data_IF_039136294136
#
_entry.id   IF_039136294136
#
_cell.length_a   1.000
_cell.length_b   1.000
_cell.length_c   1.000
_cell.angle_alpha   90.00
_cell.angle_beta   90.00
_cell.angle_gamma   90.00
#
_symmetry.space_group_name_H-M   'P 1'
#
loop_
_entity.id
_entity.type
_entity.pdbx_description
1 polymer ?
#
# COMPACT_ATOMS: atom_id res chain seq x y z
N UNK A 1 -19.96 -14.22 13.76
CA UNK A 1 -18.68 -14.02 13.95
C UNK A 1 -19.23 -12.93 15.67
N UNK A 2 -18.87 -13.38 16.49
CA UNK A 2 -18.94 -12.75 17.98
C UNK A 2 -18.16 -11.19 18.09
N UNK A 3 -19.46 -10.47 18.71
CA UNK A 3 -19.06 -9.41 19.02
C UNK A 3 -17.44 -9.26 19.60
N UNK A 4 -16.09 -8.37 19.16
CA UNK A 4 -15.50 -8.14 20.24
C UNK A 4 -15.20 -6.47 21.26
N UNK A 5 -15.45 -7.21 22.67
CA UNK A 5 -15.59 -6.27 23.67
C UNK A 5 -14.03 -5.34 23.86
N UNK A 6 -14.15 -3.91 23.66
CA UNK A 6 -12.57 -3.41 23.84
C UNK A 6 -12.83 -2.11 25.33
N UNK A 7 -12.13 -2.85 26.40
CA UNK A 7 -11.99 -1.85 27.56
C UNK A 7 -11.41 -0.68 27.32
N UNK A 8 -11.90 0.63 27.21
CA UNK A 8 -10.93 1.76 27.30
C UNK A 8 -11.09 2.80 29.01
N UNK A 9 -9.72 2.84 29.28
CA UNK A 9 -9.80 3.06 30.84
C UNK A 9 -9.64 4.61 30.33
N UNK A 10 -10.85 5.40 30.93
CA UNK A 10 -11.31 7.12 30.68
C UNK A 10 -10.72 7.81 32.10
N UNK A 11 -9.92 8.61 32.57
CA UNK A 11 -9.73 9.34 33.24
C UNK A 11 -10.10 10.83 33.27
N UNK A 12 -11.12 11.18 32.71
CA UNK A 12 -11.65 12.58 31.96
C UNK A 12 -12.44 13.18 31.06
N UNK A 13 -13.16 13.48 31.29
CA UNK A 13 -13.71 14.42 30.29
C UNK A 13 -14.04 15.89 30.11
N UNK A 14 -13.48 16.47 29.38
CA UNK A 14 -13.69 18.23 29.56
C UNK A 14 -14.14 18.76 28.37
N UNK A 15 -15.30 19.78 28.30
CA UNK A 15 -15.38 20.88 27.66
C UNK A 15 -14.50 21.45 26.93
N UNK A 16 -13.35 21.93 27.82
CA UNK A 16 -12.62 23.11 26.87
C UNK A 16 -11.10 21.61 26.78
N UNK A 17 -10.64 22.01 25.25
CA UNK A 17 -9.20 20.96 24.83
C UNK A 17 -7.98 21.17 25.52
N UNK A 18 -7.53 22.96 26.46
CA UNK A 18 -7.06 22.76 27.29
C UNK A 18 -7.11 22.17 28.63
N UNK A 19 -8.11 22.13 28.85
CA UNK A 19 -8.41 21.10 30.12
C UNK A 19 -7.60 19.54 30.50
N UNK A 20 -7.99 19.08 29.05
CA UNK A 20 -8.06 17.66 28.46
C UNK A 20 -6.10 17.70 28.49
N UNK A 21 -5.97 18.50 27.59
CA UNK A 21 -4.18 18.49 27.39
C UNK A 21 -3.26 18.78 28.91
N UNK A 22 -3.92 19.31 29.74
CA UNK A 22 -2.86 19.53 30.81
C UNK A 22 -3.40 18.18 31.55
N UNK A 23 -4.61 17.20 31.39
CA UNK A 23 -4.41 15.81 32.11
C UNK A 23 -3.72 15.07 31.45
N UNK A 24 -3.42 15.11 30.42
CA UNK A 24 -2.39 14.04 29.21
C UNK A 24 -1.40 14.77 30.13
N UNK A 25 -1.03 15.75 29.75
CA UNK A 25 0.58 15.84 30.35
C UNK A 25 0.98 15.70 31.52
N UNK A 26 -0.10 16.05 32.99
CA UNK A 26 0.18 15.12 34.34
C UNK A 26 0.51 13.58 34.56
N UNK A 27 -0.73 12.57 33.51
CA UNK A 27 -0.20 11.75 33.35
C UNK A 27 0.82 11.07 32.62
N UNK A 28 1.53 11.75 31.49
CA UNK A 28 2.65 11.35 31.10
C UNK A 28 3.81 11.49 31.74
N UNK A 29 3.73 12.35 32.77
CA UNK A 29 4.92 13.18 33.58
C UNK A 29 5.11 11.54 34.91
N UNK A 30 4.01 11.06 34.64
CA UNK A 30 3.47 9.52 35.83
C UNK A 30 3.52 8.67 35.28
N UNK A 31 4.17 8.66 34.25
CA UNK A 31 4.67 7.06 33.45
C UNK A 31 3.25 6.32 32.39
N UNK A 32 1.91 7.00 32.10
CA UNK A 32 1.06 6.58 31.29
C UNK A 32 1.18 7.12 30.11
N UNK A 33 0.87 6.51 29.12
CA UNK A 33 0.25 6.62 27.84
C UNK A 33 -0.78 7.40 27.35
N UNK A 34 -1.56 8.20 27.65
CA UNK A 34 -3.07 8.62 27.33
C UNK A 34 -2.94 9.48 26.37
N UNK A 35 -4.06 9.78 25.74
CA UNK A 35 -4.74 9.72 24.90
C UNK A 35 -6.03 10.68 24.58
N UNK A 36 -6.10 11.66 23.92
CA UNK A 36 -7.37 12.93 24.05
C UNK A 36 -8.41 12.83 23.10
N UNK A 37 -9.31 12.30 23.32
CA UNK A 37 -10.21 11.88 21.83
C UNK A 37 -11.62 12.91 22.00
N UNK A 38 -11.80 13.29 20.98
CA UNK A 38 -13.24 14.20 20.89
C UNK A 38 -14.02 13.38 20.05
N UNK A 39 -15.33 13.60 21.15
CA UNK A 39 -16.42 13.22 21.34
C UNK A 39 -17.76 13.49 21.92
N UNK A 40 -18.15 14.14 20.17
CA UNK A 40 -19.19 15.42 21.13
C UNK A 40 -18.71 16.45 21.13
N UNK A 41 -19.38 17.26 22.36
CA UNK A 41 -18.55 18.49 22.71
C UNK A 41 -17.58 18.30 23.75
N UNK A 42 -17.35 17.46 24.42
CA UNK A 42 -16.37 16.25 25.47
C UNK A 42 -14.63 15.79 24.72
N UNK A 43 -13.62 16.46 25.23
CA UNK A 43 -12.23 16.02 25.15
C UNK A 43 -12.42 14.71 26.18
N UNK A 44 -12.43 13.79 25.68
CA UNK A 44 -11.97 12.30 27.01
C UNK A 44 -10.18 11.91 26.94
N UNK A 45 -10.00 11.76 28.16
CA UNK A 45 -8.61 11.41 28.34
C UNK A 45 -8.69 10.14 28.92
N UNK A 46 -7.72 9.36 27.62
CA UNK A 46 -7.87 8.05 27.90
C UNK A 46 -6.71 6.82 27.82
N UNK A 47 -6.60 6.18 28.78
CA UNK A 47 -4.89 5.72 28.79
C UNK A 47 -5.56 4.33 28.54
N UNK A 48 -5.01 3.91 27.02
CA UNK A 48 -5.33 2.61 26.45
C UNK A 48 -6.44 1.63 26.46
N UNK A 49 -6.64 0.69 25.31
CA UNK A 49 -7.94 0.09 25.43
C UNK A 49 -7.58 -1.58 25.47
N UNK A 50 -8.23 -2.32 25.46
CA UNK A 50 -7.80 -3.83 26.56
C UNK A 50 -8.85 -4.52 25.86
N UNK A 51 -8.47 -5.85 25.37
CA UNK A 51 -9.71 -7.05 24.71
C UNK A 51 -9.85 -7.75 26.10
N UNK A 52 -8.88 -7.82 27.67
CA UNK A 52 -9.36 -8.00 28.23
C UNK A 52 -9.16 -7.25 29.50
N UNK A 53 -10.83 -7.40 30.11
CA UNK A 53 -10.84 -6.75 31.25
C UNK A 53 -9.82 -6.49 32.20
N UNK A 54 -9.57 -7.63 32.82
CA UNK A 54 -8.42 -7.49 33.97
C UNK A 54 -7.16 -6.82 33.19
N UNK A 55 -6.93 -6.65 32.36
CA UNK A 55 -5.12 -5.65 31.69
C UNK A 55 -6.09 -3.75 32.21
N UNK A 56 -7.48 -3.98 31.60
CA UNK A 56 -8.17 -2.45 32.02
C UNK A 56 -8.35 -2.08 33.53
N UNK A 57 -8.35 -3.31 34.50
CA UNK A 57 -8.26 -3.07 35.67
C UNK A 57 -7.10 -2.96 36.28
N UNK A 58 -6.35 -3.83 35.74
CA UNK A 58 -4.97 -3.33 36.32
C UNK A 58 -4.42 -2.06 36.09
N UNK A 59 -4.56 -1.36 35.23
CA UNK A 59 -4.59 0.29 34.85
C UNK A 59 -5.22 1.01 35.75
N UNK A 60 -6.48 0.69 35.87
CA UNK A 60 -7.41 1.58 37.23
C UNK A 60 -6.39 1.51 38.37
N UNK A 61 -6.59 0.50 38.92
CA UNK A 61 -5.60 0.01 40.41
C UNK A 61 -4.10 1.12 40.18
N UNK A 62 -3.13 1.03 39.34
CA UNK A 62 -2.22 1.57 39.02
C UNK A 62 -2.66 3.23 38.75
N UNK A 63 -3.61 3.92 38.10
CA UNK A 63 -4.16 5.21 38.17
C UNK A 63 -4.70 5.78 39.74
N UNK A 64 -5.48 4.85 40.15
CA UNK A 64 -5.93 4.97 41.76
C UNK A 64 -4.65 5.15 42.81
N UNK A 65 -3.22 4.61 42.71
CA UNK A 65 -2.46 4.34 43.55
C UNK A 65 -1.71 5.92 43.22
N UNK A 66 -1.57 6.77 42.24
CA UNK A 66 -1.81 8.06 42.13
C UNK A 66 -2.57 8.99 42.03
N UNK A 67 -3.90 8.46 42.89
CA UNK A 67 -4.78 9.68 43.03
C UNK A 67 -5.67 10.22 41.78
N UNK A 68 -5.67 8.79 40.83
CA UNK A 68 -6.32 9.74 38.91
C UNK A 68 -8.01 8.63 39.35
N UNK A 69 -8.58 8.86 39.55
CA UNK A 69 -10.16 8.28 39.41
C UNK A 69 -10.12 8.20 37.59
N UNK A 70 -10.88 6.91 38.01
CA UNK A 70 -10.77 6.27 36.25
C UNK A 70 -12.32 5.50 35.99
N UNK A 71 -12.83 5.38 35.18
CA UNK A 71 -13.80 4.60 34.89
C UNK A 71 -13.48 3.73 33.68
N UNK A 72 -14.43 2.74 33.47
CA UNK A 72 -13.85 1.89 32.36
C UNK A 72 -14.98 2.12 31.47
N UNK A 73 -15.32 2.27 30.22
CA UNK A 73 -15.94 2.84 28.98
C UNK A 73 -15.63 1.22 27.97
N UNK A 74 -16.67 0.42 28.04
CA UNK A 74 -16.59 -0.85 26.99
C UNK A 74 -17.50 -0.04 25.76
N UNK A 75 -16.23 -0.58 24.38
CA UNK A 75 -17.06 -0.53 23.47
C UNK A 75 -17.22 -2.14 22.93
N UNK A 76 -18.56 -1.84 22.50
CA UNK A 76 -18.82 -3.25 21.54
C UNK A 76 -18.14 -3.30 19.97
N UNK A 77 -17.50 -3.35 19.58
CA UNK A 77 -16.63 -3.81 18.13
C UNK A 77 -17.45 -4.65 17.51
N UNK A 78 -18.72 -4.45 16.99
CA UNK A 78 -19.75 -5.06 16.13
C UNK A 78 -18.81 -5.69 15.30
N UNK A 79 -18.49 -6.95 14.67
CA UNK A 79 -17.92 -6.89 13.22
C UNK A 79 -18.35 -6.24 12.36
N UNK A 80 -18.03 -5.37 11.53
CA UNK A 80 -17.98 -4.31 10.43
C UNK A 80 -18.32 -5.57 9.48
N UNK A 81 -19.31 -5.49 8.68
CA UNK A 81 -19.48 -6.00 7.28
C UNK A 81 -18.33 -5.58 6.88
N UNK A 82 -17.32 -5.94 5.90
CA UNK A 82 -16.40 -5.62 4.95
C UNK A 82 -17.27 -4.78 3.77
N UNK A 83 -18.07 -5.07 3.71
CA UNK A 83 -19.39 -4.03 2.84
C UNK A 83 -19.21 -2.69 3.62
N UNK A 84 -19.21 -2.39 4.62
CA UNK A 84 -19.44 -1.11 5.36
C UNK A 84 -18.35 0.09 5.25
N UNK A 85 -16.77 -0.67 4.81
CA UNK A 85 -15.51 -0.65 4.68
C UNK A 85 -15.38 0.63 3.29
N UNK A 86 -16.30 0.11 2.62
CA UNK A 86 -16.08 1.36 1.20
C UNK A 86 -16.46 2.76 1.37
N UNK A 87 -15.67 3.86 0.91
CA UNK A 87 -16.06 5.20 1.02
C UNK A 87 -17.80 5.19 0.64
N UNK A 88 -18.38 5.88 1.06
CA UNK A 88 -19.73 6.25 0.69
C UNK A 88 -19.65 6.24 -1.09
N UNK A 89 -20.09 6.18 -1.53
CA UNK A 89 -20.83 6.40 -3.29
C UNK A 89 -20.33 7.84 -3.45
N UNK A 90 -19.67 7.53 -4.60
CA UNK A 90 -19.55 9.20 -4.97
C UNK A 90 -20.48 10.06 -5.43
N UNK A 91 -20.75 10.84 -5.27
CA UNK A 91 -22.13 11.48 -5.39
C UNK A 91 -21.61 12.44 -7.18
N UNK A 92 -20.31 12.11 -7.31
CA UNK A 92 -19.54 12.72 -8.26
C UNK A 92 -20.03 11.92 -9.57
N UNK A 93 -21.13 12.64 -10.72
CA UNK A 93 -21.53 11.53 -12.09
C UNK A 93 -20.61 11.47 -12.89
N UNK A 94 -19.49 12.96 -12.62
CA UNK A 94 -18.62 12.90 -13.82
C UNK A 94 -17.39 12.43 -13.29
N UNK A 95 -16.76 12.02 -12.19
CA UNK A 95 -15.58 11.11 -12.26
C UNK A 95 -15.93 9.88 -11.31
N UNK A 96 -15.18 8.82 -11.94
CA UNK A 96 -14.94 8.04 -11.08
C UNK A 96 -14.67 7.45 -10.32
N UNK A 97 -14.84 7.09 -8.90
CA UNK A 97 -13.86 6.69 -7.82
C UNK A 97 -12.66 5.82 -8.47
N UNK A 98 -11.20 6.11 -8.68
CA UNK A 98 -10.22 5.11 -8.48
C UNK A 98 -9.46 4.75 -7.27
N UNK A 99 -9.42 3.67 -6.69
CA UNK A 99 -8.75 3.07 -5.61
C UNK A 99 -7.16 2.69 -6.04
N UNK A 100 -6.57 2.68 -5.38
CA UNK A 100 -5.06 1.68 -5.50
C UNK A 100 -5.17 1.21 -3.82
N UNK A 101 -5.07 0.10 -4.19
CA UNK A 101 -4.92 -0.54 -2.70
C UNK A 101 -3.88 -1.27 -2.68
N UNK A 102 -2.76 -1.10 -1.99
CA UNK A 102 -1.82 -1.57 -1.22
C UNK A 102 -1.83 -3.01 -0.65
N UNK A 103 -1.82 -3.76 -0.95
CA UNK A 103 -2.15 -5.37 -0.36
C UNK A 103 -1.37 -5.44 0.64
N UNK A 104 -2.02 -5.93 2.10
CA UNK A 104 -1.27 -6.83 3.19
C UNK A 104 -1.47 -8.31 3.00
N UNK A 105 -0.33 -8.74 3.14
CA UNK A 105 -0.27 -10.19 3.33
C UNK A 105 -0.46 -10.43 5.04
N UNK A 106 -1.26 -11.14 5.37
CA UNK A 106 -1.47 -11.35 6.67
C UNK A 106 -0.42 -12.35 7.34
N UNK A 107 -0.55 -12.30 8.66
CA UNK A 107 1.06 -13.77 9.32
C UNK A 107 -0.21 -14.74 9.54
N UNK A 108 -1.37 -15.11 8.49
CA UNK A 108 -1.93 -16.29 8.81
C UNK A 108 -1.82 -16.81 7.19
N UNK A 109 -1.32 -16.39 6.10
CA UNK A 109 -0.73 -16.93 5.08
C UNK A 109 0.17 -17.22 4.88
N UNK A 110 0.55 -18.31 4.07
CA UNK A 110 1.69 -19.25 3.80
C UNK A 110 2.70 -18.62 3.62
N UNK A 111 2.91 -17.76 2.70
CA UNK A 111 3.81 -16.77 2.55
C UNK A 111 3.45 -15.64 2.44
N UNK A 112 4.38 -14.33 3.71
CA UNK A 112 4.04 -13.09 3.69
C UNK A 112 5.13 -12.56 3.16
N UNK A 113 5.80 -13.05 1.75
CA UNK A 113 6.87 -12.01 1.26
C UNK A 113 6.06 -11.52 -0.09
N UNK A 114 6.45 -10.53 -0.62
CA UNK A 114 6.61 -10.28 -1.95
C UNK A 114 5.16 -9.09 -2.22
N UNK A 115 5.38 -8.48 -2.97
CA UNK A 115 4.19 -7.23 -3.98
C UNK A 115 2.81 -7.62 -4.43
N UNK A 116 2.59 -7.14 -4.04
CA UNK A 116 0.79 -7.08 -4.81
C UNK A 116 0.12 -5.59 -4.36
N UNK A 117 -0.64 -5.04 -5.59
CA UNK A 117 -1.26 -3.90 -6.03
C UNK A 117 -2.53 -3.66 -6.79
N UNK A 118 -3.61 -3.57 -6.33
CA UNK A 118 -4.39 -3.74 -7.02
C UNK A 118 -4.51 -1.84 -7.54
N UNK A 119 -5.35 -1.96 -8.84
CA UNK A 119 -5.95 -0.67 -9.19
C UNK A 119 -7.44 -0.71 -9.25
N UNK A 120 -8.73 -0.68 -8.56
CA UNK A 120 -9.75 -0.51 -8.90
C UNK A 120 -10.16 0.78 -9.59
N UNK A 121 -11.30 0.77 -10.80
CA UNK A 121 -12.25 1.81 -11.16
C UNK A 121 -13.19 1.30 -10.71
N UNK A 122 -14.41 2.13 -10.19
CA UNK A 122 -15.89 1.70 -9.36
C UNK A 122 -16.30 2.55 -10.82
N UNK A 123 -17.82 2.09 -11.04
CA UNK A 123 -19.13 2.66 -11.88
C UNK A 123 -19.62 3.78 -10.84
N UNK A 124 -20.12 4.33 -11.73
CA UNK A 124 -20.98 5.46 -10.22
C UNK A 124 -22.18 5.07 -9.75
N UNK A 125 -22.12 3.71 -9.43
CA UNK A 125 -23.10 2.70 -8.40
C UNK A 125 -22.36 2.31 -7.40
N UNK A 126 -21.26 2.52 -7.47
CA UNK A 126 -19.54 2.02 -6.65
C UNK A 126 -19.69 0.32 -6.74
N UNK A 127 -19.96 -0.13 -8.05
CA UNK A 127 -19.81 -1.23 -8.72
C UNK A 127 -18.46 -1.50 -9.20
N UNK A 128 -17.55 -2.53 -9.12
CA UNK A 128 -15.97 -2.52 -9.61
C UNK A 128 -16.74 -2.71 -11.19
N UNK A 129 -15.98 -2.09 -12.06
CA UNK A 129 -15.71 -1.84 -13.45
C UNK A 129 -14.22 -2.38 -14.07
N UNK A 130 -13.51 -1.93 -13.50
CA UNK A 130 -12.13 -2.38 -14.01
C UNK A 130 -10.85 -2.60 -13.05
N UNK A 131 -9.98 -3.36 -13.21
CA UNK A 131 -8.96 -4.57 -12.44
C UNK A 131 -8.32 -4.34 -12.85
N UNK A 132 -6.98 -3.51 -12.51
CA UNK A 132 -5.54 -3.81 -13.00
C UNK A 132 -4.72 -4.63 -11.53
N UNK A 133 -4.34 -5.29 -11.82
CA UNK A 133 -3.44 -5.72 -10.91
C UNK A 133 -1.86 -6.11 -11.17
N UNK A 134 -1.19 -5.00 -10.06
CA UNK A 134 0.52 -4.64 -10.38
C UNK A 134 0.90 -5.82 -9.22
N UNK A 135 2.01 -6.87 -9.57
CA UNK A 135 2.44 -7.77 -9.28
C UNK A 135 1.25 -8.96 -8.17
N UNK A 136 1.71 -10.15 -7.90
CA UNK A 136 0.60 -11.27 -7.33
C UNK A 136 0.84 -11.34 -6.09
N UNK A 137 2.27 -11.49 -5.66
CA UNK A 137 3.39 -11.63 -4.34
C UNK A 137 3.86 -13.16 -5.00
N UNK A 138 4.27 -14.03 -3.56
CA UNK A 138 4.83 -15.09 -3.90
C UNK A 138 3.40 -15.90 -3.88
N UNK A 139 3.43 -17.30 -4.10
CA UNK A 139 2.58 -18.57 -4.16
C UNK A 139 2.00 -18.84 -2.32
N UNK A 140 0.99 -18.89 -2.25
CA UNK A 140 0.79 -18.76 -1.22
C UNK A 140 0.67 -17.30 0.06
N UNK A 141 0.05 -16.40 -0.92
CA UNK A 141 0.05 -15.02 -0.14
C UNK A 141 -1.74 -15.08 0.12
N UNK A 142 -2.34 -13.54 0.36
CA UNK A 142 -3.43 -13.55 0.72
C UNK A 142 -4.52 -12.86 -0.38
N UNK A 143 -3.33 -12.12 -1.55
CA UNK A 143 -4.05 -11.57 -2.77
C UNK A 143 -5.15 -12.11 -3.03
N UNK A 144 -5.21 -13.34 -3.80
CA UNK A 144 -6.86 -13.94 -4.31
C UNK A 144 -8.11 -13.61 -3.18
N UNK A 145 -7.40 -14.58 -2.04
CA UNK A 145 -8.59 -14.06 -0.72
C UNK A 145 -9.15 -13.05 -0.54
N UNK A 146 -8.35 -11.55 -0.69
CA UNK A 146 -8.72 -10.53 -0.81
C UNK A 146 -9.39 -9.91 -1.60
N UNK A 147 -9.09 -10.36 -2.90
CA UNK A 147 -9.12 -9.91 -3.87
C UNK A 147 -10.74 -10.38 -4.35
N UNK A 148 -11.13 -11.75 -4.35
CA UNK A 148 -12.30 -12.56 -4.05
C UNK A 148 -13.68 -11.50 -2.90
N UNK A 149 -13.01 -11.39 -1.57
CA UNK A 149 -13.59 -10.34 -0.51
C UNK A 149 -14.02 -9.57 -1.19
N UNK A 150 -13.67 -8.82 -1.80
CA UNK A 150 -13.46 -7.27 -1.77
C UNK A 150 -14.61 -7.23 -3.56
N UNK A 151 -14.82 -8.48 -4.26
CA UNK A 151 -16.01 -8.73 -4.99
C UNK A 151 -15.47 -8.23 -6.55
N UNK A 152 -14.32 -8.88 -6.50
CA UNK A 152 -13.60 -9.24 -7.66
C UNK A 152 -13.77 -10.40 -8.07
N UNK A 153 -14.43 -10.07 -9.62
CA UNK A 153 -14.99 -11.49 -10.27
C UNK A 153 -13.87 -11.76 -11.41
N UNK A 154 -13.38 -10.34 -12.15
CA UNK A 154 -12.08 -10.56 -13.54
C UNK A 154 -10.97 -9.38 -13.09
N UNK A 155 -10.17 -10.08 -13.40
CA UNK A 155 -9.31 -8.77 -14.13
C UNK A 155 -8.78 -8.34 -15.41
N UNK A 156 -9.00 -7.23 -15.55
CA UNK A 156 -8.74 -6.51 -16.98
C UNK A 156 -7.19 -6.59 -17.44
N UNK A 157 -6.19 -6.42 -16.43
CA UNK A 157 -4.62 -6.46 -16.40
C UNK A 157 -4.05 -7.06 -15.03
N UNK A 158 -3.34 -8.24 -15.40
CA UNK A 158 -2.25 -8.01 -14.72
C UNK A 158 -0.58 -7.71 -15.20
N UNK A 159 0.21 -7.19 -14.27
CA UNK A 159 1.36 -6.51 -14.86
C UNK A 159 2.19 -6.36 -13.60
N UNK A 160 3.12 -7.26 -14.37
CA UNK A 160 4.53 -8.03 -13.35
C UNK A 160 5.76 -6.94 -13.94
N UNK A 161 6.00 -6.72 -12.35
CA UNK A 161 7.37 -5.21 -12.70
C UNK A 161 8.67 -5.35 -12.92
N UNK A 162 8.74 -6.89 -12.15
CA UNK A 162 10.18 -7.54 -12.69
C UNK A 162 10.16 -9.26 -12.63
N UNK A 163 11.13 -10.02 -12.75
CA UNK A 163 11.33 -11.41 -13.02
C UNK A 163 11.60 -11.98 -11.35
N UNK A 164 11.73 -11.49 -10.06
CA UNK A 164 11.88 -12.22 -9.22
C UNK A 164 10.32 -13.26 -8.55
N UNK A 165 10.74 -14.02 -7.98
CA UNK A 165 9.29 -14.93 -7.65
C UNK A 165 8.49 -14.41 -6.79
N UNK A 166 8.82 -13.16 -5.61
CA UNK A 166 8.02 -12.33 -4.73
C UNK A 166 7.55 -11.84 -4.91
N UNK A 167 7.07 -11.72 -6.78
CA UNK A 167 6.50 -10.35 -7.62
C UNK A 167 5.99 -11.45 -8.42
N UNK A 168 5.74 -12.38 -9.15
CA UNK A 168 4.94 -12.94 -10.08
C UNK A 168 4.70 -14.71 -9.31
N UNK A 169 5.07 -15.15 -8.56
CA UNK A 169 5.07 -16.30 -7.75
C UNK A 169 3.64 -16.64 -7.92
N UNK A 170 2.89 -15.69 -7.10
CA UNK A 170 1.39 -16.64 -7.59
C UNK A 170 0.38 -16.63 -8.62
N UNK A 171 0.94 -15.80 -9.60
CA UNK A 171 0.05 -15.42 -11.13
C UNK A 171 -0.62 -16.79 -11.63
N UNK A 172 -0.29 -17.91 -11.48
CA UNK A 172 -0.40 -19.04 -11.86
C UNK A 172 -2.19 -19.36 -11.30
N UNK A 173 -2.08 -19.18 -9.95
CA UNK A 173 -3.33 -19.15 -9.08
C UNK A 173 -4.53 -18.03 -9.26
N UNK A 174 -3.74 -16.95 -10.12
CA UNK A 174 -4.38 -15.67 -10.26
C UNK A 174 -5.42 -15.75 -11.44
N UNK A 175 -4.71 -16.65 -12.57
CA UNK A 175 -5.40 -17.22 -13.51
C UNK A 175 -6.58 -18.24 -13.20
N UNK A 176 -6.04 -19.45 -12.11
CA UNK A 176 -7.09 -20.26 -11.93
C UNK A 176 -8.22 -19.41 -11.40
N UNK A 177 -7.88 -18.44 -10.78
CA UNK A 177 -9.25 -17.95 -10.01
C UNK A 177 -9.91 -16.92 -10.55
N UNK A 178 -9.23 -16.07 -11.09
CA UNK A 178 -9.75 -15.39 -12.34
C UNK A 178 -9.69 -15.10 -13.52
N UNK A 179 -11.01 -15.06 -14.79
CA UNK A 179 -10.67 -14.12 -15.91
C UNK A 179 -9.98 -13.09 -15.82
N UNK A 180 -8.72 -13.35 -16.46
CA UNK A 180 -7.96 -12.03 -16.86
C UNK A 180 -7.50 -12.24 -18.38
N UNK A 181 -7.67 -10.80 -18.46
CA UNK A 181 -8.22 -10.40 -20.18
C UNK A 181 -6.47 -10.22 -20.59
N UNK A 182 -5.58 -9.54 -20.00
CA UNK A 182 -4.43 -9.00 -20.60
C UNK A 182 -2.78 -9.27 -19.59
N UNK A 183 -2.22 -10.21 -19.81
CA UNK A 183 -1.05 -9.89 -19.38
C UNK A 183 0.01 -8.99 -19.62
N UNK A 184 0.58 -7.91 -18.73
CA UNK A 184 1.66 -7.24 -19.03
C UNK A 184 2.71 -7.59 -18.59
N UNK A 185 4.53 -8.02 -19.12
CA UNK A 185 5.32 -8.62 -18.67
C UNK A 185 6.71 -7.23 -18.89
N UNK A 186 7.58 -7.32 -17.99
CA UNK A 186 8.86 -6.71 -18.34
C UNK A 186 9.02 -7.38 -19.49
N UNK A 187 10.11 -6.09 -20.88
CA UNK A 187 10.88 -6.66 -22.22
C UNK A 187 11.60 -7.21 -21.19
N UNK A 188 12.08 -8.73 -21.38
CA UNK A 188 13.19 -9.46 -21.04
C UNK A 188 14.78 -9.85 -22.00
N UNK A 189 14.51 -8.72 -23.16
CA UNK A 189 15.82 -9.12 -23.97
C UNK A 189 17.20 -9.17 -23.23
N UNK A 190 17.26 -8.45 -22.27
CA UNK A 190 18.59 -7.84 -21.71
C UNK A 190 18.58 -9.32 -20.39
N UNK A 191 17.70 -9.57 -19.83
CA UNK A 191 17.82 -10.71 -19.01
C UNK A 191 18.51 -12.10 -19.95
N UNK A 192 17.94 -12.41 -20.88
CA UNK A 192 18.20 -13.27 -22.30
C UNK A 192 19.42 -13.46 -22.02
N UNK A 193 20.31 -11.92 -22.15
CA UNK A 193 21.79 -11.85 -21.97
C UNK A 193 22.42 -12.39 -20.79
N UNK A 194 22.41 -11.46 -19.83
CA UNK A 194 22.80 -11.83 -18.92
C UNK A 194 22.24 -13.03 -17.68
N UNK A 195 21.37 -12.75 -17.76
CA UNK A 195 20.01 -13.63 -16.16
C UNK A 195 19.51 -14.63 -17.08
N UNK A 196 19.41 -15.64 -18.19
CA UNK A 196 18.92 -16.44 -19.08
C UNK A 196 17.80 -17.20 -18.28
N UNK A 197 17.84 -17.67 -17.31
CA UNK A 197 16.97 -18.04 -16.11
C UNK A 197 15.79 -17.35 -15.32
N UNK A 198 15.99 -16.10 -15.70
CA UNK A 198 14.94 -15.08 -15.51
C UNK A 198 14.30 -14.61 -16.15
N UNK A 199 14.94 -14.70 -17.87
CA UNK A 199 14.52 -14.31 -18.80
C UNK A 199 13.54 -15.84 -19.08
N UNK A 200 14.05 -16.83 -18.94
CA UNK A 200 13.15 -17.83 -18.98
C UNK A 200 11.73 -17.68 -18.28
N UNK A 201 12.18 -17.42 -16.62
CA UNK A 201 11.10 -17.57 -15.98
C UNK A 201 10.04 -16.60 -16.27
N UNK A 202 10.22 -15.25 -17.23
CA UNK A 202 9.22 -14.33 -17.85
C UNK A 202 8.55 -15.03 -19.23
N UNK A 203 9.09 -15.66 -19.57
CA UNK A 203 8.65 -16.51 -21.10
C UNK A 203 7.65 -17.36 -20.65
N UNK A 204 8.10 -18.40 -19.54
CA UNK A 204 7.04 -19.58 -19.10
C UNK A 204 5.35 -18.65 -18.17
N UNK A 205 5.95 -17.26 -17.63
CA UNK A 205 4.53 -16.63 -17.77
C UNK A 205 3.50 -16.31 -18.91
N UNK A 206 4.46 -16.10 -20.08
CA UNK A 206 4.09 -16.14 -21.07
C UNK A 206 2.77 -17.35 -21.71
N UNK A 207 3.80 -17.96 -21.85
CA UNK A 207 2.63 -19.64 -21.94
C UNK A 207 2.07 -19.81 -21.28
N UNK A 208 1.76 -19.45 -19.46
CA UNK A 208 0.70 -19.70 -18.56
C UNK A 208 -0.71 -18.68 -19.14
N UNK A 209 -0.17 -17.53 -19.61
CA UNK A 209 -1.04 -16.67 -20.17
C UNK A 209 -2.21 -17.20 -21.13
N UNK A 210 -1.17 -17.73 -22.05
CA UNK A 210 -1.96 -18.14 -23.55
C UNK A 210 -2.44 -19.52 -22.79
N UNK A 211 -1.85 -20.33 -22.24
CA UNK A 211 -3.07 -21.51 -21.64
C UNK A 211 -4.48 -21.39 -21.35
N UNK A 212 -4.58 -19.78 -20.21
CA UNK A 212 -5.46 -19.49 -19.80
C UNK A 212 -6.34 -18.59 -20.51
N UNK A 213 -5.49 -18.23 -22.04
CA UNK A 213 -7.14 -17.30 -22.85
C UNK A 213 -6.61 -15.77 -22.84
N UNK A 214 -5.51 -15.58 -21.90
CA UNK A 214 -4.74 -14.19 -21.58
C UNK A 214 -4.07 -13.82 -22.98
N UNK A 215 -4.34 -12.72 -23.38
CA UNK A 215 -3.58 -11.90 -24.03
C UNK A 215 -2.05 -11.94 -23.49
N UNK A 216 -0.91 -11.76 -24.03
CA UNK A 216 0.19 -11.41 -23.28
C UNK A 216 1.24 -10.26 -24.21
N UNK A 217 1.69 -9.34 -23.58
CA UNK A 217 1.97 -7.95 -23.73
C UNK A 217 3.33 -7.93 -23.04
N UNK A 218 4.78 -7.63 -23.95
CA UNK A 218 5.95 -6.87 -23.54
C UNK A 218 5.88 -5.49 -23.49
N UNK A 219 6.26 -5.15 -22.10
CA UNK A 219 6.49 -3.59 -21.74
C UNK A 219 7.62 -2.91 -21.68
N UNK A 220 8.19 -2.02 -22.33
CA UNK A 220 9.66 -1.43 -22.69
C UNK A 220 9.28 -0.09 -22.76
N UNK A 221 10.35 0.65 -22.11
CA UNK A 221 10.28 2.26 -22.38
C UNK A 221 9.77 2.76 -23.96
N UNK A 222 8.61 3.53 -23.66
CA UNK A 222 7.58 4.13 -24.07
C UNK A 222 6.17 3.16 -24.80
N UNK A 223 6.07 1.91 -24.57
CA UNK A 223 5.17 1.10 -24.35
C UNK A 223 4.32 2.08 -23.15
N UNK A 224 2.23 1.99 -23.60
CA UNK A 224 1.82 2.47 -23.59
C UNK A 224 0.17 1.78 -23.06
N UNK A 225 -0.37 1.67 -22.19
CA UNK A 225 -1.82 1.31 -22.39
C UNK A 225 -3.22 1.49 -21.50
N UNK A 226 -4.36 1.68 -21.89
CA UNK A 226 -5.17 2.32 -20.98
C UNK A 226 -6.39 1.23 -20.69
N UNK A 227 -7.24 1.44 -19.57
CA UNK A 227 -7.91 0.62 -18.88
C UNK A 227 -8.76 1.95 -18.63
N UNK A 228 -10.20 2.10 -18.84
CA UNK A 228 -11.30 2.63 -18.13
C UNK A 228 -10.52 4.31 -17.86
N UNK A 229 -10.31 4.52 -17.24
CA UNK A 229 -9.88 6.23 -16.99
C UNK A 229 -8.36 5.99 -16.41
N UNK A 230 -7.99 4.52 -16.23
CA UNK A 230 -6.68 4.55 -15.91
C UNK A 230 -5.47 4.73 -16.79
N UNK A 231 -4.98 5.52 -17.27
CA UNK A 231 -4.00 5.44 -18.58
C UNK A 231 -2.45 4.82 -17.64
N UNK A 232 -1.78 4.07 -18.19
CA UNK A 232 -0.33 3.06 -17.66
C UNK A 232 0.83 4.06 -19.00
N UNK A 233 1.26 4.48 -18.61
CA UNK A 233 3.21 4.82 -19.34
C UNK A 233 4.12 3.71 -18.73
N UNK A 234 4.82 3.22 -19.27
CA UNK A 234 6.04 2.28 -19.07
C UNK A 234 7.66 3.43 -20.07
N UNK A 235 7.61 4.12 -18.63
CA UNK A 235 8.60 5.43 -18.51
C UNK A 235 9.87 5.23 -18.93
N UNK A 236 10.13 4.06 -18.57
CA UNK A 236 11.93 3.49 -18.12
C UNK A 236 12.22 2.24 -17.87
N UNK A 237 13.02 1.66 -18.62
CA UNK A 237 13.57 0.23 -17.41
C UNK A 237 15.10 0.60 -18.20
N UNK A 238 15.90 -0.26 -17.40
CA UNK A 238 17.06 -0.03 -16.96
C UNK A 238 17.93 -0.67 -18.52
N UNK A 239 18.53 0.10 -19.13
CA UNK A 239 19.82 -0.19 -20.09
C UNK A 239 20.82 -1.08 -19.89
N UNK A 240 20.85 -2.66 -19.77
CA UNK A 240 21.61 -3.24 -18.90
C UNK A 240 23.04 -3.30 -19.20
N UNK A 241 23.80 -2.52 -20.43
CA UNK A 241 24.81 -2.46 -20.57
C UNK A 241 25.45 -0.86 -19.62
N UNK A 242 24.57 -0.39 -18.85
CA UNK A 242 24.81 0.67 -17.99
C UNK A 242 25.17 0.15 -16.51
N UNK A 243 24.20 -1.00 -16.15
CA UNK A 243 24.48 -1.26 -14.99
C UNK A 243 25.91 -1.97 -14.51
N UNK A 244 26.43 -1.75 -13.48
CA UNK A 244 27.41 -2.00 -13.04
C UNK A 244 27.58 -3.57 -12.84
N UNK A 245 26.60 -3.99 -11.90
CA UNK A 245 26.88 -5.35 -11.47
C UNK A 245 25.82 -6.08 -12.30
N UNK A 246 25.95 -7.16 -12.76
CA UNK A 246 25.44 -8.57 -13.57
C UNK A 246 24.94 -9.85 -13.11
N UNK A 247 25.08 -9.46 -11.07
CA UNK A 247 24.75 -10.78 -10.52
C UNK A 247 23.30 -10.76 -10.55
N UNK A 248 22.74 -12.07 -9.84
CA UNK A 248 22.00 -12.29 -9.64
C UNK A 248 20.52 -11.75 -9.75
N UNK A 249 20.50 -10.81 -8.04
CA UNK A 249 19.84 -10.29 -7.68
C UNK A 249 19.94 -8.85 -7.95
N UNK A 250 20.68 -8.07 -7.82
CA UNK A 250 20.92 -6.66 -8.30
C UNK A 250 20.40 -6.36 -9.20
N UNK A 251 20.70 -7.07 -10.46
CA UNK A 251 20.68 -7.26 -11.86
C UNK A 251 19.10 -7.46 -12.04
N UNK A 252 18.92 -8.18 -11.61
CA UNK A 252 17.17 -8.40 -12.07
C UNK A 252 16.40 -7.53 -11.52
N UNK A 253 16.66 -6.90 -10.26
CA UNK A 253 15.61 -5.71 -9.69
C UNK A 253 16.24 -4.43 -10.71
N UNK A 254 16.91 -4.61 -10.54
CA UNK A 254 17.43 -3.16 -11.64
C UNK A 254 17.18 -3.01 -13.17
N UNK A 255 16.64 -4.42 -13.58
CA UNK A 255 15.80 -4.85 -14.42
C UNK A 255 14.42 -4.93 -14.56
N UNK A 256 13.59 -3.66 -13.71
CA UNK A 256 12.26 -3.22 -12.98
C UNK A 256 12.11 -2.05 -14.13
N UNK A 257 10.75 -2.32 -14.89
CA UNK A 257 9.83 -1.47 -15.31
C UNK A 257 9.79 -0.51 -14.66
N UNK A 258 9.80 0.89 -15.15
CA UNK A 258 9.02 1.92 -14.25
C UNK A 258 7.77 2.36 -14.91
N UNK A 259 7.05 2.69 -14.19
CA UNK A 259 5.13 2.95 -14.57
C UNK A 259 4.60 3.79 -13.95
N UNK A 260 4.42 5.08 -14.43
CA UNK A 260 3.28 5.88 -14.22
C UNK A 260 2.05 5.58 -14.75
N UNK A 261 1.22 5.97 -13.78
CA UNK A 261 -0.51 5.43 -13.75
C UNK A 261 -0.96 7.19 -13.69
N UNK A 262 -2.13 7.55 -14.74
CA UNK A 262 -2.74 8.79 -14.30
C UNK A 262 -3.69 7.76 -13.89
N UNK A 263 -4.13 8.38 -13.42
CA UNK A 263 -6.06 8.21 -13.15
C UNK A 263 -7.16 9.36 -12.92
N UNK A 264 -7.74 9.13 -14.08
CA UNK A 264 -8.66 10.27 -14.61
C UNK A 264 -8.58 11.31 -15.07
N UNK A 265 -7.01 11.09 -15.50
CA UNK A 265 -6.23 12.35 -15.93
C UNK A 265 -5.98 13.42 -15.10
N UNK A 266 -6.13 13.40 -13.97
CA UNK A 266 -5.38 13.85 -12.72
C UNK A 266 -4.87 13.56 -11.85
N UNK A 267 -4.65 12.38 -10.93
CA UNK A 267 -3.98 12.00 -10.11
C UNK A 267 -2.35 10.82 -10.93
N UNK A 268 -1.01 11.28 -10.54
CA UNK A 268 -0.18 10.22 -10.93
C UNK A 268 0.25 9.71 -9.89
N UNK A 269 0.24 8.14 -10.07
CA UNK A 269 0.94 6.88 -9.38
C UNK A 269 2.05 6.44 -10.00
N UNK A 270 3.15 6.25 -9.00
CA UNK A 270 4.99 6.27 -9.82
C UNK A 270 4.99 4.68 -9.55
N UNK A 271 5.48 3.73 -9.80
CA UNK A 271 6.00 2.26 -8.86
C UNK A 271 7.10 1.85 -10.09
N UNK A 272 8.35 1.33 -9.55
CA UNK A 272 9.21 0.83 -10.21
C UNK A 272 9.51 -0.26 -9.62
N UNK A 273 8.67 -1.55 -9.36
CA UNK A 273 8.83 -2.82 -8.77
C UNK A 273 10.25 -2.64 -7.84
N UNK A 274 11.12 -3.20 -7.54
CA UNK A 274 11.86 -3.10 -7.05
C UNK A 274 13.42 -2.72 -7.56
N UNK A 275 13.21 -1.76 -8.51
CA UNK A 275 14.52 -0.79 -8.97
C UNK A 275 15.33 0.05 -7.87
N UNK A 276 16.73 -0.49 -7.69
CA UNK A 276 17.50 -0.08 -6.86
C UNK A 276 18.22 1.75 -7.12
N UNK A 277 19.20 1.52 -6.37
CA UNK A 277 19.92 3.17 -6.24
C UNK A 277 20.80 3.37 -7.36
N UNK A 278 21.29 2.03 -8.05
CA UNK A 278 22.01 2.51 -9.44
C UNK A 278 20.91 2.52 -10.24
N UNK A 279 20.10 1.81 -10.69
CA UNK A 279 18.91 2.16 -11.41
C UNK A 279 18.39 3.47 -11.38
N UNK A 280 17.96 4.48 -10.22
CA UNK A 280 17.60 4.86 -9.62
C UNK A 280 18.01 6.43 -10.73
N UNK A 281 19.43 5.98 -9.83
CA UNK A 281 20.32 7.25 -10.84
C UNK A 281 20.51 7.55 -12.15
N UNK A 282 20.10 5.92 -12.77
CA UNK A 282 20.28 6.15 -13.69
C UNK A 282 18.89 7.06 -14.88
N UNK A 283 17.87 6.50 -14.04
CA UNK A 283 16.29 6.91 -14.66
C UNK A 283 16.12 8.18 -13.96
N UNK A 284 17.37 8.92 -12.78
CA UNK A 284 16.69 10.46 -12.68
C UNK A 284 17.62 11.16 -13.52
N UNK A 285 18.63 10.61 -14.45
CA UNK A 285 19.50 11.44 -15.23
C UNK A 285 18.91 11.18 -16.80
N UNK A 286 18.02 10.50 -16.67
CA UNK A 286 17.66 10.17 -18.16
C UNK A 286 16.07 11.11 -18.26
N UNK A 287 15.02 10.74 -17.03
CA UNK A 287 13.80 11.66 -17.30
C UNK A 287 14.30 12.04 -16.40
N UNK A 288 13.59 13.67 -17.02
CA UNK A 288 13.19 15.26 -16.14
C UNK A 288 12.22 15.19 -15.37
N UNK A 289 11.21 14.81 -15.56
CA UNK A 289 9.95 15.05 -14.47
C UNK A 289 9.32 13.15 -14.13
N UNK A 290 9.91 12.99 -12.83
CA UNK A 290 9.49 11.96 -12.36
C UNK A 290 8.53 12.06 -11.22
N UNK A 291 7.86 13.23 -11.04
CA UNK A 291 7.15 14.14 -10.13
C UNK A 291 5.40 12.88 -10.37
N UNK A 292 4.87 12.54 -9.12
CA UNK A 292 4.25 11.81 -8.97
C UNK A 292 3.17 12.09 -7.03
N UNK A 293 1.86 11.98 -7.42
CA UNK A 293 0.73 12.65 -5.96
C UNK A 293 1.26 11.39 -5.36
N UNK A 294 1.71 9.98 -5.95
CA UNK A 294 1.17 8.53 -4.96
C UNK A 294 2.71 7.45 -5.51
N UNK A 295 3.17 7.19 -4.84
CA UNK A 295 4.53 6.78 -4.48
C UNK A 295 4.53 5.00 -4.20
N UNK A 296 4.57 4.21 -4.98
CA UNK A 296 5.21 2.89 -4.10
C UNK A 296 6.19 2.89 -4.65
N UNK A 297 7.29 2.62 -3.20
CA UNK A 297 8.55 2.59 -2.83
C UNK A 297 8.94 1.51 -3.30
N UNK A 298 9.83 1.32 -4.08
CA UNK A 298 10.56 0.51 -4.66
C UNK A 298 11.63 -0.55 -3.61
N UNK A 299 11.48 -2.07 -3.85
CA UNK A 299 12.27 -3.18 -3.10
C UNK A 299 12.16 -2.87 -1.31
N UNK A 300 10.36 -3.34 -1.68
CA UNK A 300 9.68 -2.50 0.23
C UNK A 300 9.94 -1.78 1.18
N UNK A 301 10.05 -0.94 0.20
CA UNK A 301 11.11 0.15 1.01
C UNK A 301 12.30 0.05 1.67
N UNK A 302 12.84 -0.32 1.03
CA UNK A 302 14.87 -0.49 1.12
C UNK A 302 15.33 0.75 0.95
N UNK A 303 16.11 1.04 1.84
CA UNK A 303 17.13 2.62 1.85
C UNK A 303 17.93 2.48 0.69
N UNK A 304 18.74 0.99 0.24
CA UNK A 304 18.85 0.78 -1.40
C UNK A 304 18.22 0.94 -2.61
N UNK A 305 16.92 1.27 -2.43
CA UNK A 305 16.23 1.34 -3.48
C UNK A 305 15.34 2.92 -3.72
N UNK A 306 15.17 3.21 -2.06
CA UNK A 306 14.67 4.92 -2.01
C UNK A 306 15.63 5.87 -1.43
N UNK A 307 16.49 5.74 -2.14
CA UNK A 307 17.83 7.02 -2.00
C UNK A 307 16.94 8.63 -1.55
N UNK A 308 17.69 9.46 -1.01
CA UNK A 308 17.35 10.77 -1.65
C UNK A 308 16.81 11.40 -2.70
N UNK A 309 17.46 11.30 -3.60
CA UNK A 309 17.59 11.75 -5.11
C UNK A 309 16.30 11.14 -5.61
N UNK A 310 15.75 9.78 -5.18
CA UNK A 310 14.52 9.53 -6.04
C UNK A 310 13.48 10.14 -5.18
N UNK A 311 13.42 9.80 -3.71
CA UNK A 311 12.21 10.65 -3.03
C UNK A 311 12.20 12.31 -3.30
N UNK A 312 13.31 13.10 -3.01
CA UNK A 312 13.01 14.84 -4.04
C UNK A 312 12.62 14.30 -5.41
N UNK A 313 13.02 13.87 -6.53
CA UNK A 313 12.54 13.59 -7.97
C UNK A 313 10.80 13.53 -8.34
N UNK A 314 10.70 12.19 -7.25
CA UNK A 314 9.33 11.73 -7.31
C UNK A 314 8.42 12.79 -6.41
N UNK A 315 8.79 13.08 -5.49
CA UNK A 315 8.21 14.27 -4.06
C UNK A 315 6.48 14.19 -4.32
N UNK A 316 6.33 12.42 -3.66
CA UNK A 316 4.73 12.48 -3.33
C UNK A 316 4.23 12.95 -2.27
N UNK A 317 3.08 12.88 -2.42
CA UNK A 317 2.27 13.52 -1.32
C UNK A 317 1.95 12.27 -0.48
N UNK A 318 2.08 11.23 -1.36
CA UNK A 318 1.10 9.42 -0.08
C UNK A 318 2.38 8.87 -0.83
N UNK A 319 3.41 8.38 0.20
CA UNK A 319 4.16 6.92 0.00
C UNK A 319 3.99 5.61 0.54
N UNK A 320 3.89 4.80 0.18
CA UNK A 320 3.55 3.22 0.60
C UNK A 320 4.47 2.41 0.21
N UNK A 321 4.71 1.23 0.63
CA UNK A 321 4.91 -0.08 0.02
C UNK A 321 4.31 -1.46 0.91
N UNK A 322 4.36 -2.35 0.26
CA UNK A 322 3.61 -3.30 0.47
C UNK A 322 5.02 -4.65 1.38
N UNK A 323 5.30 -4.85 2.58
CA UNK A 323 6.28 -5.48 3.71
C UNK A 323 5.61 -6.15 4.41
N UNK A 324 5.37 -6.93 5.10
CA UNK A 324 4.89 -7.85 6.51
C UNK A 324 5.88 -7.83 7.78
N UNK A 325 7.13 -7.89 7.78
CA UNK A 325 8.13 -7.81 8.49
C UNK A 325 7.86 -6.69 9.10
N UNK A 326 8.54 -6.68 10.48
CA UNK A 326 8.79 -5.29 11.22
C UNK A 326 10.39 -4.93 10.72
N UNK A 327 10.19 -3.54 10.91
CA UNK A 327 11.71 -2.54 10.14
C UNK A 327 13.03 -3.49 10.33
N UNK A 328 13.01 -3.93 9.43
CA UNK A 328 14.32 -4.43 8.80
C UNK A 328 15.55 -3.28 8.97
N UNK A 329 16.63 -2.99 9.32
CA UNK A 329 17.42 -1.86 9.05
C UNK A 329 17.65 -1.11 7.49
N UNK A 330 16.93 0.38 8.03
CA UNK A 330 17.33 0.91 6.81
C UNK A 330 15.79 1.69 6.12
N UNK A 331 15.07 0.93 6.43
CA UNK A 331 13.22 0.67 5.94
C UNK A 331 13.03 2.57 6.89
N UNK A 332 13.66 2.61 8.10
CA UNK A 332 13.69 4.31 8.71
C UNK A 332 14.48 4.87 8.05
N UNK A 333 15.26 4.50 7.17
CA UNK A 333 15.95 5.98 6.47
C UNK A 333 14.93 6.43 5.20
N UNK A 334 14.47 5.17 4.87
CA UNK A 334 13.16 5.75 3.80
C UNK A 334 12.28 6.39 3.78
N UNK A 335 11.64 6.02 5.22
CA UNK A 335 10.58 6.77 5.36
C UNK A 335 11.18 8.93 6.14
N UNK A 336 11.78 8.02 6.83
CA UNK A 336 12.71 10.13 6.65
C UNK A 336 12.81 10.82 6.03
N UNK A 337 13.62 9.94 4.66
CA UNK A 337 13.69 10.73 3.60
C UNK A 337 12.57 11.35 2.64
N UNK A 338 11.29 10.54 2.91
CA UNK A 338 9.52 10.91 2.44
C UNK A 338 8.89 12.02 3.40
N UNK A 339 9.23 11.92 4.41
CA UNK A 339 8.53 12.61 5.22
C UNK A 339 9.79 14.04 4.77
N UNK A 340 10.97 14.14 4.80
CA UNK A 340 11.58 15.08 4.86
C UNK A 340 10.88 15.85 3.48
N UNK A 341 10.60 15.21 2.27
CA UNK A 341 10.24 16.05 0.60
C UNK A 341 8.16 16.26 1.14
N UNK A 342 7.81 15.85 2.59
CA UNK A 342 6.69 16.11 2.84
C UNK A 342 5.78 15.26 2.53
N UNK A 343 5.61 13.72 2.07
CA UNK A 343 4.99 12.86 1.96
C UNK A 343 4.45 12.15 3.83
N UNK A 344 3.40 11.63 3.50
CA UNK A 344 3.25 10.90 4.34
C UNK A 344 3.22 9.24 3.86
N UNK A 345 3.83 8.51 4.95
CA UNK A 345 4.24 7.44 4.44
C UNK A 345 3.20 6.55 5.29
N UNK A 346 2.61 5.56 4.44
CA UNK A 346 1.68 4.02 4.85
C UNK A 346 2.75 3.18 4.89
N UNK A 347 2.57 2.09 5.61
CA UNK A 347 3.94 1.09 6.01
C UNK A 347 2.24 -0.50 5.85
N UNK A 348 2.48 -1.48 5.31
CA UNK A 348 1.46 -2.58 5.34
C UNK A 348 1.55 -3.19 6.94
N UNK A 349 2.64 -3.40 7.36
CA UNK A 349 3.03 -3.59 8.36
C UNK A 349 2.55 -3.49 10.16
N UNK A 350 2.37 -1.72 9.76
CA UNK A 350 1.69 -0.82 10.66
C UNK A 350 0.25 -0.95 9.98
N UNK A 351 -0.09 -0.44 9.33
CA UNK A 351 -1.17 0.10 8.44
C UNK A 351 -2.22 -1.22 8.11
N UNK A 352 -1.61 -2.19 7.87
CA UNK A 352 -2.49 -3.25 7.18
C UNK A 352 -2.96 -2.91 5.92
N UNK A 353 -3.72 -3.27 5.08
CA UNK A 353 -3.89 -2.82 4.00
C UNK A 353 -4.11 -1.29 3.60
N UNK A 354 -3.77 -0.52 2.47
CA UNK A 354 -3.63 0.44 2.56
C UNK A 354 -4.15 0.60 0.84
N UNK A 355 -5.33 1.67 1.77
CA UNK A 355 -6.34 2.00 0.32
C UNK A 355 -6.08 4.04 0.07
N UNK A 356 -5.92 4.18 -1.31
CA UNK A 356 -5.63 5.59 -2.11
C UNK A 356 -7.14 5.62 -2.71
N UNK A 357 -8.19 6.20 -2.65
CA UNK A 357 -9.28 6.56 -3.06
C UNK A 357 -8.86 7.87 -4.26
N UNK A 358 -9.07 8.14 -5.22
CA UNK A 358 -9.26 9.38 -5.76
C UNK A 358 -10.35 9.49 -7.10
N UNK A 359 -10.95 10.66 -6.61
CA UNK A 359 -12.51 11.13 -7.46
C UNK A 359 -12.75 12.46 -8.04
N UNK A 360 -12.40 12.73 -8.82
CA UNK A 360 -11.86 14.03 -8.98
C UNK A 360 -10.27 14.68 -8.67
N UNK A 361 -10.68 15.93 -8.32
CA UNK A 361 -9.51 16.53 -7.34
C UNK A 361 -9.22 16.52 -6.43
N UNK A 362 -9.96 15.21 -5.93
CA UNK A 362 -9.76 14.90 -4.29
C UNK A 362 -9.48 13.28 -4.23
N UNK A 363 -8.31 13.10 -3.47
CA UNK A 363 -7.27 12.18 -2.79
C UNK A 363 -7.57 11.96 -1.37
N UNK A 364 -7.80 10.93 -1.40
CA UNK A 364 -7.87 10.38 0.21
C UNK A 364 -6.77 8.96 1.06
N UNK A 365 -6.30 9.14 1.82
CA UNK A 365 -5.51 7.83 2.54
C UNK A 365 -6.51 7.24 3.06
N UNK A 366 -6.53 5.80 3.48
CA UNK A 366 -7.19 4.92 4.66
C UNK A 366 -6.42 4.04 4.56
N UNK A 367 -6.41 3.18 5.79
CA UNK A 367 -5.99 1.73 5.87
C UNK A 367 -6.97 0.62 6.44
N UNK A 368 -6.63 -0.47 6.60
CA UNK A 368 -7.30 -1.49 7.18
C UNK A 368 -7.28 -1.48 8.79
N UNK A 369 -6.08 -1.33 9.52
CA UNK A 369 -5.94 -0.78 11.22
C UNK A 369 -6.44 0.25 11.30
N UNK A 370 -7.02 1.32 10.26
CA UNK A 370 -7.51 2.53 10.42
C UNK A 370 -6.54 3.45 11.51
N UNK A 371 -5.09 3.82 11.32
CA UNK A 371 -4.72 4.08 12.28
C UNK A 371 -3.54 5.43 11.25
N UNK A 372 -3.78 4.94 9.96
CA UNK A 372 -3.28 6.51 8.97
C UNK A 372 -5.04 7.24 8.41
N UNK A 373 -4.50 8.12 8.49
CA UNK A 373 -5.63 8.74 7.02
C UNK A 373 -5.15 10.12 7.03
N UNK A 374 -5.24 10.75 5.82
CA UNK A 374 -5.18 12.12 5.04
C UNK A 374 -6.09 12.42 3.68
N UNK A 375 -6.36 13.34 4.03
CA UNK A 375 -7.04 14.07 2.81
C UNK A 375 -6.16 14.88 1.71
N UNK A 376 -6.23 14.94 0.56
CA UNK A 376 -5.48 15.80 -0.49
C UNK A 376 -6.83 16.52 -1.70
N UNK A 377 -6.46 17.66 -2.01
CA UNK A 377 -7.22 18.58 -2.87
C UNK A 377 -6.33 18.76 -3.92
N UNK A 378 -6.13 18.64 -5.50
CA UNK A 378 -5.75 19.38 -6.58
C UNK A 378 -6.40 20.96 -6.69
#
# INVERSE_FOLDING_TARGET
>A
MANMVIYKVQVGAYLLKANADRQLRKLKQKGFNPIVVKSGALYKVQVGAYSKIKNAQNVQRKLKNFGYKSILVEYIVKPQDPEKMQPKPSTDTEHPRIMIWGIWFTESCESKYGDATAIIQYDKDDNIEHVILIDTGMNGSDTIKKLKKAGVTKIDAVVISHAHGDHYGFLTSVFENFKVEALYLPDCTELDKHQRSYGNAIRNQEKKAKKYGASCIYLKKGSAFTIGKIECDCIWQAPANKLSEHDDHHFVNNESIVLVFTLDGIWKYHTAGDLQNEGNNLLIKEIKNLKADIFKCQWHGDANACNTAICEAVRPKIAFWNYHHREQSGRGTTRKRLEAVGAIVARNYENGDIYINCIGNKMTLSSSKKNISATFTK
#
